data_IF_148158449293
#
_entry.id   IF_148158449293
#
_cell.length_a   1.000
_cell.length_b   1.000
_cell.length_c   1.000
_cell.angle_alpha   90.00
_cell.angle_beta   90.00
_cell.angle_gamma   90.00
#
_symmetry.space_group_name_H-M   'P 1'
#
loop_
_entity.id
_entity.type
_entity.pdbx_description
1 polymer ?
#
# COMPACT_ATOMS: atom_id res chain seq x y z
N UNK A 1 12.09 -1.07 -6.08
CA UNK A 1 12.81 -0.37 -4.70
C UNK A 1 13.03 -1.70 -3.86
N UNK A 2 12.36 -3.10 -3.99
CA UNK A 2 12.46 -3.95 -3.00
C UNK A 2 13.69 -5.24 -3.66
N UNK A 3 14.28 -5.67 -4.73
CA UNK A 3 14.93 -5.90 -5.55
C UNK A 3 16.39 -6.07 -5.52
N UNK A 4 17.02 -5.62 -3.57
CA UNK A 4 18.39 -5.86 -3.44
C UNK A 4 18.66 -7.59 -3.53
N UNK A 5 19.83 -7.92 -4.39
CA UNK A 5 19.82 -9.86 -4.36
C UNK A 5 20.15 -10.41 -3.23
N UNK A 6 20.47 -9.26 -2.37
CA UNK A 6 20.49 -9.90 -0.66
C UNK A 6 19.42 -10.10 0.19
N UNK A 7 18.05 -9.94 -0.22
CA UNK A 7 17.01 -10.47 0.65
C UNK A 7 16.36 -10.98 -0.19
N UNK A 8 16.52 -11.89 -1.29
CA UNK A 8 15.79 -12.42 -2.24
C UNK A 8 15.33 -13.63 -0.68
N UNK A 9 14.04 -13.93 -1.08
CA UNK A 9 13.35 -15.08 -0.32
C UNK A 9 12.89 -14.74 1.43
N UNK A 10 13.25 -13.25 1.12
CA UNK A 10 12.89 -12.99 2.88
C UNK A 10 11.40 -12.13 2.68
N UNK A 11 10.73 -12.59 3.81
CA UNK A 11 9.30 -11.98 3.38
C UNK A 11 9.19 -9.87 4.13
N UNK A 12 8.94 -9.22 3.29
CA UNK A 12 8.72 -7.86 4.01
C UNK A 12 7.49 -7.53 4.54
N UNK A 13 7.95 -6.91 5.70
CA UNK A 13 6.81 -6.54 6.29
C UNK A 13 6.90 -4.96 6.28
N UNK A 14 5.90 -4.14 5.94
CA UNK A 14 5.61 -2.72 5.67
C UNK A 14 4.14 -2.27 6.45
N UNK A 15 4.63 -1.45 7.51
CA UNK A 15 3.53 -0.76 8.08
C UNK A 15 3.62 0.44 7.07
N UNK A 16 2.05 0.90 6.64
CA UNK A 16 2.30 2.48 5.89
C UNK A 16 1.80 3.17 7.14
N UNK A 17 2.87 3.96 7.04
CA UNK A 17 2.50 5.28 8.01
C UNK A 17 2.08 6.72 7.33
N UNK A 18 0.85 6.21 7.79
CA UNK A 18 -0.05 8.03 7.06
C UNK A 18 0.82 9.44 7.85
N UNK A 19 1.64 9.83 6.85
CA UNK A 19 1.53 11.15 7.46
C UNK A 19 0.99 12.01 7.49
N UNK A 20 0.50 12.88 8.48
CA UNK A 20 -0.31 14.12 8.40
C UNK A 20 -0.06 14.54 7.37
N UNK A 21 -0.57 14.40 6.28
CA UNK A 21 -0.37 15.69 5.16
C UNK A 21 -1.28 16.72 5.75
N UNK A 22 -0.72 17.86 6.83
CA UNK A 22 -1.69 18.97 6.90
C UNK A 22 -1.96 19.43 5.98
N UNK A 23 -3.65 19.62 5.56
CA UNK A 23 -3.99 20.55 4.58
C UNK A 23 -3.66 21.81 4.74
N UNK A 24 -2.80 22.60 4.82
CA UNK A 24 -2.20 23.68 5.16
C UNK A 24 -3.20 25.24 5.00
N UNK A 25 -4.03 24.34 3.79
CA UNK A 25 -5.26 25.43 3.51
C UNK A 25 -6.34 25.04 4.32
N UNK A 26 -6.73 23.78 5.10
CA UNK A 26 -7.87 24.22 5.41
C UNK A 26 -7.90 23.49 7.02
N UNK A 27 -7.41 24.64 7.89
CA UNK A 27 -7.50 23.91 9.21
C UNK A 27 -8.11 23.13 10.62
N UNK A 28 -8.85 21.61 9.48
CA UNK A 28 -9.38 20.62 9.58
C UNK A 28 -8.76 19.68 10.17
N UNK A 29 -7.62 19.90 11.45
CA UNK A 29 -7.20 18.35 11.63
C UNK A 29 -9.12 17.43 11.67
N UNK A 30 -9.10 16.46 10.49
CA UNK A 30 -9.53 15.58 10.95
C UNK A 30 -8.98 14.09 10.53
N UNK A 31 -8.64 13.01 11.50
CA UNK A 31 -8.56 11.80 11.69
C UNK A 31 -9.09 11.05 10.63
N UNK A 32 -10.58 11.50 10.06
CA UNK A 32 -10.75 10.48 8.79
C UNK A 32 -10.02 10.54 7.60
N UNK A 33 -8.85 12.19 7.58
CA UNK A 33 -8.32 12.45 6.08
C UNK A 33 -7.15 11.22 5.74
N UNK A 34 -7.11 10.71 6.58
CA UNK A 34 -5.94 9.34 6.89
C UNK A 34 -6.13 7.94 5.80
N UNK A 35 -7.47 7.49 6.04
CA UNK A 35 -7.65 6.25 5.38
C UNK A 35 -7.61 6.49 3.76
N UNK A 36 -7.76 7.57 2.79
CA UNK A 36 -7.48 7.27 1.73
C UNK A 36 -5.94 7.35 1.30
N UNK A 37 -5.01 8.27 1.84
CA UNK A 37 -3.59 8.21 1.98
C UNK A 37 -2.96 6.56 2.32
N UNK A 38 -3.63 6.12 3.56
CA UNK A 38 -2.62 4.99 3.90
C UNK A 38 -3.31 3.92 2.60
N UNK A 39 -4.70 4.14 2.12
CA UNK A 39 -4.77 3.40 1.21
C UNK A 39 -4.17 3.54 -0.51
N UNK A 40 -3.93 4.76 -0.65
CA UNK A 40 -2.79 4.33 -1.18
C UNK A 40 -1.61 4.27 -1.82
N UNK A 41 -1.11 4.46 -0.29
CA UNK A 41 0.18 4.02 -0.02
C UNK A 41 0.58 2.22 0.09
N UNK A 42 -0.88 1.54 0.55
CA UNK A 42 -1.12 -0.01 0.37
C UNK A 42 -1.23 -0.04 -0.96
N UNK A 43 -1.77 0.42 -1.68
CA UNK A 43 -2.14 -0.19 -3.24
C UNK A 43 -0.38 -0.26 -4.02
N UNK A 44 0.14 0.59 -3.67
CA UNK A 44 1.80 0.79 -3.82
C UNK A 44 2.63 -0.09 -3.49
N UNK A 45 2.34 -0.82 -2.05
CA UNK A 45 2.81 -1.79 -1.08
C UNK A 45 2.92 -3.23 -1.88
N UNK A 46 1.60 -3.44 -2.25
CA UNK A 46 1.52 -4.32 -2.71
C UNK A 46 1.82 -4.73 -4.55
N UNK A 47 1.54 -3.69 -5.18
CA UNK A 47 2.18 -3.48 -6.62
C UNK A 47 4.02 -3.74 -6.54
N UNK A 48 4.53 -3.31 -5.60
CA UNK A 48 5.96 -3.05 -5.17
C UNK A 48 6.31 -4.74 -4.27
N UNK A 49 5.18 -5.53 -4.04
CA UNK A 49 5.38 -6.96 -3.86
C UNK A 49 6.06 -7.37 -2.38
N UNK A 50 5.27 -5.95 -1.30
CA UNK A 50 5.10 -6.43 -0.15
C UNK A 50 4.44 -7.63 0.45
N UNK A 51 4.83 -8.52 0.97
CA UNK A 51 4.53 -9.86 1.46
C UNK A 51 3.31 -9.84 2.46
N UNK A 52 3.85 -8.55 3.83
CA UNK A 52 2.96 -8.98 4.61
C UNK A 52 2.32 -7.15 5.06
N UNK A 53 1.67 -6.86 5.22
CA UNK A 53 1.36 -5.12 5.68
C UNK A 53 0.50 -4.98 6.21
N UNK A 54 0.26 -4.48 7.74
CA UNK A 54 0.19 -4.25 8.96
C UNK A 54 -0.91 -2.80 8.94
N UNK A 55 -2.10 -3.05 8.55
CA UNK A 55 -3.29 -1.58 8.62
C UNK A 55 -4.63 -1.57 10.02
N UNK A 56 -4.56 -0.49 10.10
CA UNK A 56 -5.89 -0.63 11.32
C UNK A 56 -7.18 -0.34 10.48
N UNK A 57 -7.44 0.07 9.51
CA UNK A 57 -8.89 0.01 8.99
C UNK A 57 -8.52 -1.48 8.00
N UNK A 58 -9.40 -2.80 9.08
CA UNK A 58 -8.87 -4.14 8.18
C UNK A 58 -10.20 -4.26 6.59
N UNK A 59 -11.61 -3.53 7.14
CA UNK A 59 -12.80 -3.66 6.26
C UNK A 59 -12.30 -3.00 4.91
N UNK A 60 -11.81 -1.57 5.20
CA UNK A 60 -11.86 -0.71 4.06
C UNK A 60 -10.64 -1.45 3.09
N UNK A 61 -9.31 -1.31 4.07
CA UNK A 61 -7.97 -2.11 3.61
C UNK A 61 -7.97 -3.03 2.71
N UNK A 62 -8.52 -4.17 3.22
CA UNK A 62 -9.16 -5.22 2.38
C UNK A 62 -9.91 -5.40 1.08
N UNK A 63 -10.92 -4.42 1.09
CA UNK A 63 -10.60 -3.95 -0.31
C UNK A 63 -9.73 -3.59 -1.18
N UNK A 64 -8.89 -2.15 -0.98
CA UNK A 64 -7.94 -2.06 -1.49
C UNK A 64 -7.01 -3.04 -2.20
N UNK A 65 -6.39 -4.05 -1.22
CA UNK A 65 -5.68 -4.84 -1.43
C UNK A 65 -6.02 -5.79 -2.47
N UNK A 66 -7.53 -5.97 -2.73
CA UNK A 66 -7.95 -7.10 -3.41
C UNK A 66 -7.75 -6.51 -4.57
N UNK A 67 -8.64 -5.47 -5.06
CA UNK A 67 -8.35 -4.74 -6.40
C UNK A 67 -6.65 -4.38 -6.64
N UNK A 68 -6.01 -4.40 -5.65
CA UNK A 68 -4.11 -3.53 -6.04
C UNK A 68 -3.58 -4.92 -6.58
N UNK A 69 -3.71 -6.31 -5.75
CA UNK A 69 -3.52 -7.93 -6.14
C UNK A 69 -3.66 -7.52 -7.53
N UNK A 70 -4.99 -8.10 -8.18
CA UNK A 70 -5.31 -8.19 -9.28
C UNK A 70 -5.35 -7.51 -10.27
N UNK A 71 -4.76 -6.10 -10.15
CA UNK A 71 -4.15 -5.30 -11.16
C UNK A 71 -2.31 -5.55 -11.22
N UNK A 72 -1.48 -6.14 -9.60
CA UNK A 72 -0.49 -6.73 -10.22
C UNK A 72 -0.55 -7.91 -10.76
N UNK A 73 -1.53 -8.53 -10.62
CA UNK A 73 -1.59 -9.98 -11.04
C UNK A 73 -1.51 -10.16 -13.19
N UNK A 74 -2.28 -8.94 -13.21
CA UNK A 74 -2.61 -8.51 -14.78
C UNK A 74 -1.13 -8.08 -15.66
N UNK A 75 -0.54 -7.11 -14.58
CA UNK A 75 0.18 -6.38 -15.06
C UNK A 75 1.83 -7.41 -14.92
N UNK A 76 1.97 -8.83 -13.83
CA UNK A 76 2.81 -9.79 -14.49
C UNK A 76 2.52 -10.69 -15.58
N UNK A 77 1.58 -11.08 -16.10
CA UNK A 77 0.81 -11.37 -17.43
C UNK A 77 1.21 -10.85 -18.35
N UNK A 78 1.13 -9.31 -18.49
CA UNK A 78 1.94 -8.56 -19.37
C UNK A 78 3.22 -8.23 -19.84
N UNK A 79 3.99 -8.38 -18.55
CA UNK A 79 5.42 -8.75 -18.67
C UNK A 79 5.80 -10.05 -19.22
N UNK A 80 5.07 -11.01 -18.97
CA UNK A 80 5.43 -12.78 -19.72
C UNK A 80 5.35 -12.54 -21.22
N UNK A 81 4.71 -11.97 -22.01
CA UNK A 81 4.13 -11.62 -23.13
C UNK A 81 5.44 -10.80 -24.05
#
# INVERSE_FOLDING_TARGET
LVHHQAFRNIPFLFEPLASRIIDSSNGVEKESTCIWSTASALAVCVIFGVDIIRVHHLKEMAQVIKVADAIRIQQNKKNIL
#
